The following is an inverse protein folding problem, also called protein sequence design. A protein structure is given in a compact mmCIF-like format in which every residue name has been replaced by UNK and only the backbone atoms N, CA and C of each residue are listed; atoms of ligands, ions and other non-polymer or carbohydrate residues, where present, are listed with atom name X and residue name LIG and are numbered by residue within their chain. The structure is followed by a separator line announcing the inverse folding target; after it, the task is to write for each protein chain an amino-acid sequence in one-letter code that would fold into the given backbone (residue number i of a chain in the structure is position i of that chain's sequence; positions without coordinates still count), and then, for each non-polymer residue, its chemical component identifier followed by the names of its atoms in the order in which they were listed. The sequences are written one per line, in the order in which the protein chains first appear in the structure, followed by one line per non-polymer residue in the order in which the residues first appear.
data_IF_030640968444
#
_entry.id   IF_030640968444
#
_cell.length_a   1.000
_cell.length_b   1.000
_cell.length_c   1.000
_cell.angle_alpha   90.00
_cell.angle_beta   90.00
_cell.angle_gamma   90.00
#
_symmetry.space_group_name_H-M   'P 1'
#
loop_
_entity.id
_entity.type
_entity.pdbx_description
1 polymer ?
#
# COMPACT_ATOMS: atom_id res chain seq x y z
N UNK A 1 10.08 7.20 -23.76
CA UNK A 1 10.96 5.42 -23.90
C UNK A 1 9.69 4.70 -24.50
N UNK A 2 9.93 3.70 -25.36
CA UNK A 2 8.40 2.94 -25.97
C UNK A 2 8.45 2.44 -25.28
N UNK A 3 6.80 2.47 -24.79
CA UNK A 3 6.74 1.43 -23.93
C UNK A 3 6.28 0.39 -24.77
N UNK A 4 6.76 -1.20 -24.11
CA UNK A 4 6.65 -2.16 -25.00
C UNK A 4 5.36 -2.54 -24.23
N UNK A 5 4.22 -2.78 -25.09
CA UNK A 5 2.99 -3.09 -24.95
C UNK A 5 2.82 -4.58 -25.30
N UNK A 6 2.03 -5.21 -24.36
CA UNK A 6 1.79 -6.96 -25.20
C UNK A 6 0.76 -6.98 -25.97
N UNK A 7 1.23 -7.58 -27.44
CA UNK A 7 0.59 -7.51 -28.44
C UNK A 7 -0.04 -9.11 -27.92
N UNK A 8 -0.85 -9.71 -28.29
CA UNK A 8 -1.32 -11.26 -28.50
C UNK A 8 -0.51 -11.98 -29.40
N UNK A 9 -0.46 -11.42 -30.48
CA UNK A 9 -0.48 -12.32 -31.59
C UNK A 9 1.65 -12.91 -31.65
N UNK A 10 1.92 -11.78 -30.64
CA UNK A 10 3.51 -12.34 -30.33
C UNK A 10 3.08 -13.96 -29.15
N UNK A 11 2.06 -14.42 -29.06
CA UNK A 11 1.78 -15.87 -28.31
C UNK A 11 1.07 -16.37 -28.78
N UNK A 12 2.05 -17.05 -29.74
CA UNK A 12 0.88 -18.21 -30.38
C UNK A 12 0.38 -19.74 -30.08
N UNK A 13 1.18 -19.98 -28.74
CA UNK A 13 0.49 -21.30 -28.03
C UNK A 13 -0.04 -21.14 -26.71
N UNK A 14 -0.70 -22.11 -26.47
CA UNK A 14 -1.50 -21.95 -24.95
C UNK A 14 -0.39 -22.47 -23.97
N UNK A 15 -0.77 -21.92 -23.00
CA UNK A 15 -0.19 -22.26 -21.62
C UNK A 15 -0.37 -23.89 -21.24
N UNK A 16 0.79 -24.47 -21.05
CA UNK A 16 0.80 -25.82 -20.75
C UNK A 16 0.21 -26.35 -19.59
N UNK A 17 -0.31 -25.79 -18.73
CA UNK A 17 -0.77 -26.20 -17.21
C UNK A 17 -1.75 -24.57 -17.00
N UNK A 18 -2.66 -25.11 -16.38
CA UNK A 18 -4.13 -23.98 -15.61
C UNK A 18 -3.33 -23.59 -13.72
N UNK A 19 -2.94 -22.25 -14.12
CA UNK A 19 -2.60 -22.06 -12.64
C UNK A 19 -3.83 -21.44 -12.22
N UNK A 20 -3.75 -21.67 -10.93
CA UNK A 20 -5.29 -21.37 -10.17
C UNK A 20 -4.48 -20.71 -8.65
N UNK A 21 -5.02 -19.81 -8.18
CA UNK A 21 -4.87 -18.76 -6.82
C UNK A 21 -6.19 -18.62 -6.36
N UNK A 22 -6.09 -18.78 -5.07
CA UNK A 22 -7.62 -18.76 -4.42
C UNK A 22 -7.31 -17.59 -2.78
N UNK A 23 -8.25 -16.80 -2.79
CA UNK A 23 -8.39 -16.18 -1.81
C UNK A 23 -9.32 -15.85 -0.74
N UNK A 24 -9.24 -16.09 0.67
CA UNK A 24 -10.47 -16.35 1.31
C UNK A 24 -10.79 -14.85 1.80
N UNK A 25 -11.92 -14.45 1.71
CA UNK A 25 -12.22 -13.19 2.33
C UNK A 25 -13.47 -13.15 3.84
N UNK A 26 -13.13 -12.18 4.62
CA UNK A 26 -13.98 -12.49 5.77
C UNK A 26 -15.48 -12.26 5.87
N UNK A 27 -16.06 -13.04 6.45
CA UNK A 27 -17.93 -12.85 6.75
C UNK A 27 -18.22 -11.12 6.71
N UNK A 28 -17.71 -10.55 7.01
CA UNK A 28 -18.28 -8.83 6.79
C UNK A 28 -18.25 -8.12 5.21
N UNK A 29 -17.55 -8.83 4.49
CA UNK A 29 -17.57 -8.58 3.28
C UNK A 29 -18.52 -9.60 2.11
N UNK A 30 -19.48 -10.48 2.64
CA UNK A 30 -19.94 -11.19 2.32
C UNK A 30 -20.75 -10.39 1.26
N UNK A 31 -21.97 -9.36 2.04
CA UNK A 31 -23.07 -8.62 1.11
C UNK A 31 -22.60 -7.83 -0.17
N UNK A 32 -20.91 -7.15 0.06
CA UNK A 32 -20.28 -6.69 -1.32
C UNK A 32 -19.79 -7.68 -1.94
N UNK A 33 -19.18 -8.70 -1.60
CA UNK A 33 -18.93 -9.54 -2.77
C UNK A 33 -19.87 -9.86 -3.62
N UNK A 34 -21.39 -10.80 -2.91
CA UNK A 34 -22.46 -11.27 -3.69
C UNK A 34 -23.03 -9.85 -4.58
N UNK A 35 -22.92 -8.86 -4.05
CA UNK A 35 -23.42 -7.30 -5.16
C UNK A 35 -22.38 -7.23 -6.08
N UNK A 36 -21.65 -7.22 -6.00
CA UNK A 36 -20.13 -7.03 -6.87
C UNK A 36 -20.00 -8.35 -7.92
N UNK A 37 -20.25 -9.38 -7.48
CA UNK A 37 -19.98 -10.84 -8.24
C UNK A 37 -19.62 -10.45 -9.36
N UNK A 38 -20.47 -10.37 -10.19
CA UNK A 38 -20.57 -10.16 -11.71
C UNK A 38 -20.05 -9.23 -12.61
N UNK A 39 -19.68 -8.32 -11.60
CA UNK A 39 -18.36 -7.55 -12.31
C UNK A 39 -16.89 -7.85 -11.76
N UNK A 40 -17.18 -8.28 -10.91
CA UNK A 40 -15.84 -9.43 -10.84
C UNK A 40 -15.07 -9.99 -12.00
N UNK A 41 -15.97 -10.94 -12.50
CA UNK A 41 -15.97 -12.21 -13.23
C UNK A 41 -15.76 -11.46 -14.30
N UNK A 42 -17.01 -10.75 -14.62
CA UNK A 42 -16.49 -9.76 -16.35
C UNK A 42 -15.04 -9.15 -15.95
N UNK A 43 -14.56 -8.63 -15.49
CA UNK A 43 -13.48 -8.03 -15.03
C UNK A 43 -11.97 -8.71 -15.23
N UNK A 44 -12.20 -9.82 -14.88
CA UNK A 44 -10.98 -11.06 -15.46
C UNK A 44 -11.37 -12.02 -16.73
N UNK A 45 -12.83 -12.29 -16.94
CA UNK A 45 -13.15 -12.74 -17.84
C UNK A 45 -12.55 -11.81 -19.58
N UNK A 46 -12.93 -10.28 -19.00
CA UNK A 46 -12.10 -9.13 -20.39
C UNK A 46 -10.91 -9.01 -20.65
N UNK A 47 -10.06 -10.10 -19.34
CA UNK A 47 -8.85 -10.24 -19.10
C UNK A 47 -8.21 -11.65 -19.66
N UNK A 48 -9.33 -12.71 -20.22
CA UNK A 48 -9.18 -14.09 -20.07
C UNK A 48 -8.64 -14.97 -19.59
N UNK A 49 -9.02 -14.70 -18.17
CA UNK A 49 -8.90 -15.17 -17.06
C UNK A 49 -10.17 -15.85 -16.43
N UNK A 50 -10.74 -17.05 -15.89
CA UNK A 50 -11.85 -17.40 -15.49
C UNK A 50 -11.80 -17.25 -13.38
N UNK A 51 -12.92 -17.18 -13.04
CA UNK A 51 -12.94 -16.37 -11.93
C UNK A 51 -13.95 -17.72 -11.18
N UNK A 52 -14.15 -18.27 -9.86
CA UNK A 52 -15.38 -18.65 -9.51
C UNK A 52 -15.49 -18.02 -8.01
N UNK A 53 -16.79 -17.99 -7.09
CA UNK A 53 -16.71 -17.09 -6.04
C UNK A 53 -17.50 -18.18 -5.40
N UNK A 54 -17.53 -18.97 -4.51
CA UNK A 54 -17.63 -19.58 -3.32
C UNK A 54 -18.26 -18.48 -1.95
N UNK A 55 -19.56 -18.20 -1.78
CA UNK A 55 -20.16 -17.47 -1.33
C UNK A 55 -20.21 -18.21 0.23
N UNK A 56 -20.41 -19.66 0.24
CA UNK A 56 -20.17 -20.75 1.54
C UNK A 56 -18.90 -20.41 2.29
N UNK A 57 -17.52 -20.99 1.22
CA UNK A 57 -16.41 -20.91 2.13
C UNK A 57 -15.55 -19.65 2.28
N UNK A 58 -16.17 -18.65 1.36
CA UNK A 58 -16.06 -17.51 1.49
C UNK A 58 -14.54 -17.40 0.65
N UNK A 59 -14.50 -17.50 -0.61
CA UNK A 59 -13.50 -17.58 -1.20
C UNK A 59 -13.30 -17.10 -2.82
N UNK A 60 -12.55 -16.45 -3.34
CA UNK A 60 -12.81 -16.52 -4.60
C UNK A 60 -11.50 -17.07 -5.41
N UNK A 61 -11.26 -17.48 -6.42
CA UNK A 61 -10.58 -18.42 -7.05
C UNK A 61 -10.33 -17.48 -8.33
N UNK A 62 -9.73 -17.78 -8.95
CA UNK A 62 -8.76 -17.06 -10.14
C UNK A 62 -8.11 -18.27 -10.55
N UNK A 63 -8.58 -18.59 -12.23
CA UNK A 63 -7.49 -19.03 -12.77
C UNK A 63 -7.25 -18.83 -14.28
N UNK A 64 -6.29 -19.23 -14.87
CA UNK A 64 -5.96 -19.81 -16.22
C UNK A 64 -7.09 -20.14 -17.47
N UNK A 65 -7.02 -19.40 -18.04
CA UNK A 65 -8.09 -20.39 -19.31
C UNK A 65 -7.26 -20.82 -20.66
N UNK A 66 -7.76 -21.69 -21.03
CA UNK A 66 -6.70 -22.30 -22.75
C UNK A 66 -6.57 -21.19 -23.58
N UNK A 67 -7.12 -19.85 -22.94
CA UNK A 67 -7.20 -18.80 -24.37
C UNK A 67 -6.77 -17.29 -23.60
N UNK A 68 -5.59 -17.79 -22.34
CA UNK A 68 -4.77 -16.73 -21.67
C UNK A 68 -3.60 -17.13 -22.25
N UNK A 69 -2.83 -15.77 -22.88
CA UNK A 69 -2.25 -15.74 -23.74
C UNK A 69 -0.73 -14.52 -22.90
N UNK A 70 -1.54 -13.78 -22.28
CA UNK A 70 -0.66 -12.90 -21.47
C UNK A 70 -0.14 -13.80 -20.51
N UNK A 71 1.04 -14.06 -19.88
CA UNK A 71 1.95 -14.63 -19.01
C UNK A 71 1.81 -13.52 -17.82
N UNK A 72 2.03 -12.38 -17.73
CA UNK A 72 1.41 -11.74 -16.73
C UNK A 72 0.45 -11.09 -16.05
N UNK A 73 -0.79 -11.45 -16.82
CA UNK A 73 -1.93 -11.07 -16.47
C UNK A 73 -2.42 -11.87 -15.43
N UNK A 74 -1.93 -13.90 -14.81
CA UNK A 74 -2.69 -14.29 -14.37
C UNK A 74 -2.20 -13.56 -12.59
N UNK A 75 -1.06 -13.16 -12.52
CA UNK A 75 -0.30 -12.20 -11.71
C UNK A 75 -1.25 -11.04 -11.20
N UNK A 76 -1.33 -10.34 -11.93
CA UNK A 76 -2.28 -9.22 -12.18
C UNK A 76 -3.65 -9.25 -11.47
N UNK A 77 -4.65 -10.65 -11.94
CA UNK A 77 -5.41 -11.13 -11.78
C UNK A 77 -5.85 -11.52 -10.19
N UNK A 78 -4.30 -12.16 -9.33
CA UNK A 78 -3.75 -12.42 -8.27
C UNK A 78 -4.51 -11.16 -7.51
N UNK A 79 -3.49 -10.45 -7.17
CA UNK A 79 -3.60 -8.89 -6.82
C UNK A 79 -4.62 -8.45 -6.59
N UNK A 80 -5.56 -8.52 -8.10
CA UNK A 80 -6.87 -7.83 -8.03
C UNK A 80 -7.74 -8.33 -6.92
N UNK A 81 -7.92 -9.92 -6.82
CA UNK A 81 -8.70 -10.67 -6.28
C UNK A 81 -7.90 -10.76 -4.19
N UNK A 82 -7.33 -10.29 -4.51
CA UNK A 82 -6.57 -10.54 -3.00
C UNK A 82 -7.06 -8.51 -2.40
N UNK A 83 -6.76 -7.82 -3.28
CA UNK A 83 -7.23 -6.40 -2.90
C UNK A 83 -8.57 -6.38 -2.57
N UNK A 84 -9.52 -6.88 -3.48
CA UNK A 84 -10.94 -7.35 -3.13
C UNK A 84 -11.40 -7.94 -2.16
N UNK A 85 -10.59 -8.95 -1.42
CA UNK A 85 -10.72 -9.52 0.07
C UNK A 85 -10.34 -8.82 0.96
N UNK A 86 -8.88 -7.91 0.63
CA UNK A 86 -8.61 -6.53 1.56
C UNK A 86 -9.61 -5.61 1.74
N UNK A 87 -10.42 -5.41 1.67
CA UNK A 87 -11.39 -4.09 1.47
C UNK A 87 -11.53 -3.08 0.69
N UNK A 88 -10.83 -3.35 -0.44
CA UNK A 88 -10.76 -2.38 -1.43
C UNK A 88 -11.75 -2.42 -2.43
N UNK A 89 -11.85 -1.33 -2.86
CA UNK A 89 -13.42 -1.20 -3.88
C UNK A 89 -13.12 -1.81 -5.50
N UNK A 90 -14.40 -2.84 -6.00
CA UNK A 90 -13.82 -3.59 -7.42
C UNK A 90 -13.19 -2.31 -8.15
N UNK A 91 -13.56 -1.15 -8.31
CA UNK A 91 -13.63 -0.05 -9.22
C UNK A 91 -12.24 0.16 -9.07
N UNK A 92 -11.46 0.56 -7.58
CA UNK A 92 -10.13 1.01 -7.66
C UNK A 92 -9.29 -0.59 -7.81
N UNK A 93 -9.75 -1.87 -7.69
CA UNK A 93 -8.86 -2.83 -7.50
C UNK A 93 -8.88 -2.92 -9.13
N UNK A 94 -9.76 -2.80 -10.08
CA UNK A 94 -9.69 -3.06 -10.98
C UNK A 94 -8.47 -3.09 -12.25
N UNK A 95 -8.18 -1.59 -11.95
CA UNK A 95 -7.01 -0.43 -12.43
C UNK A 95 -5.88 -1.52 -12.01
N UNK A 96 -5.43 -2.38 -11.22
CA UNK A 96 -4.22 -3.14 -11.15
C UNK A 96 -4.11 -4.29 -12.57
N UNK A 97 -5.59 -4.66 -13.34
CA UNK A 97 -5.10 -5.00 -14.49
C UNK A 97 -4.93 -3.79 -15.90
N UNK A 98 -3.74 -3.19 -15.21
CA UNK A 98 -3.60 -2.21 -16.41
C UNK A 98 -2.24 -2.26 -16.21
N UNK A 99 -1.37 -2.27 -17.03
CA UNK A 99 0.05 -2.29 -17.33
C UNK A 99 0.73 -1.15 -16.08
N UNK A 100 -0.10 0.04 -16.05
CA UNK A 100 0.55 1.84 -15.54
C UNK A 100 0.19 1.30 -13.60
N UNK A 101 -0.45 0.69 -13.15
CA UNK A 101 -0.60 0.07 -12.01
C UNK A 101 -0.79 -1.49 -11.14
N UNK A 102 0.15 -1.05 -10.28
CA UNK A 102 0.25 -2.06 -9.17
C UNK A 102 -0.46 -2.00 -8.03
N UNK A 103 -0.68 -3.23 -7.77
CA UNK A 103 -1.61 -3.25 -6.17
C UNK A 103 -1.01 -4.32 -4.86
N UNK A 104 -1.16 -3.81 -3.82
CA UNK A 104 -0.33 -4.29 -3.07
C UNK A 104 -1.13 -4.18 -1.36
N UNK A 105 -1.32 -5.63 -0.76
CA UNK A 105 -1.38 -5.97 0.62
C UNK A 105 -0.09 -5.60 1.37
N UNK A 106 0.03 -4.51 2.48
CA UNK A 106 1.09 -4.47 3.65
C UNK A 106 0.51 -4.86 4.75
N UNK A 107 0.91 -5.54 5.39
CA UNK A 107 0.68 -6.48 6.64
C UNK A 107 1.37 -5.55 7.54
N UNK A 108 0.42 -4.83 8.17
CA UNK A 108 1.33 -3.84 9.76
C UNK A 108 1.11 -4.27 10.90
N UNK A 109 0.38 -5.23 10.63
CA UNK A 109 0.24 -5.78 12.34
C UNK A 109 1.42 -6.40 12.77
N UNK A 110 2.19 -7.31 12.07
CA UNK A 110 3.51 -8.00 12.22
C UNK A 110 4.69 -6.97 12.73
N UNK A 111 4.50 -5.56 12.28
CA UNK A 111 5.60 -4.63 12.41
C UNK A 111 5.82 -4.04 14.03
N UNK A 112 4.46 -4.19 15.01
CA UNK A 112 5.04 -3.98 16.81
C UNK A 112 4.13 -4.48 17.10
N UNK A 113 5.24 -5.61 18.12
CA UNK A 113 4.76 -6.11 19.42
C UNK A 113 3.16 -5.74 19.90
N UNK A 114 3.39 -4.84 20.65
CA UNK A 114 2.82 -4.05 21.63
C UNK A 114 1.15 -3.61 20.98
N UNK A 115 -0.01 -3.96 21.23
CA UNK A 115 -1.70 -3.59 20.41
C UNK A 115 -1.80 -2.31 20.87
N UNK A 116 -1.33 -2.18 22.49
CA UNK A 116 -1.56 -0.28 22.06
C UNK A 116 -0.90 0.81 21.60
N UNK A 117 0.54 0.12 21.28
CA UNK A 117 1.62 0.83 20.49
C UNK A 117 1.35 0.93 19.01
N UNK A 118 0.57 -0.25 18.66
CA UNK A 118 0.12 -0.73 17.21
C UNK A 118 -1.33 0.67 16.80
N UNK A 119 -2.27 0.55 17.64
CA UNK A 119 -2.99 1.38 17.44
C UNK A 119 -3.28 2.29 17.79
N UNK A 120 -2.23 3.32 18.08
CA UNK A 120 -1.60 4.46 18.41
C UNK A 120 -1.08 4.78 17.37
N UNK A 121 -0.13 3.71 16.83
CA UNK A 121 0.86 4.26 15.68
C UNK A 121 -0.76 4.20 13.81
N UNK A 122 -0.97 3.39 13.85
CA UNK A 122 -1.95 3.39 13.27
C UNK A 122 -3.30 4.22 12.75
N UNK A 123 -3.68 4.96 14.29
CA UNK A 123 -4.19 6.23 14.37
C UNK A 123 -3.73 7.52 13.63
N UNK A 124 -2.21 7.41 14.36
CA UNK A 124 -1.58 8.70 14.10
C UNK A 124 -1.61 8.42 12.24
N UNK A 125 -1.36 7.07 11.49
CA UNK A 125 -1.07 7.15 9.92
C UNK A 125 -2.24 7.74 9.22
N UNK A 126 -3.55 7.36 10.19
CA UNK A 126 -4.89 8.00 9.77
C UNK A 126 -4.48 9.12 9.56
N UNK A 127 -4.47 9.76 11.35
CA UNK A 127 -4.48 11.11 11.39
C UNK A 127 -5.99 11.88 11.84
N UNK A 128 -6.26 12.90 12.46
CA UNK A 128 -7.62 13.30 12.79
C UNK A 128 -8.27 13.94 11.45
N UNK A 129 -9.36 13.46 11.51
CA UNK A 129 -10.58 13.17 10.23
C UNK A 129 -10.11 12.80 9.11
N UNK A 130 -9.23 12.01 9.25
CA UNK A 130 -7.99 10.97 7.87
C UNK A 130 -7.15 12.32 7.47
N UNK A 131 -7.13 13.09 7.94
CA UNK A 131 -6.31 14.20 7.27
C UNK A 131 -4.79 14.10 6.62
N UNK A 132 -4.40 13.20 7.32
CA UNK A 132 -2.96 12.45 7.13
C UNK A 132 -3.27 11.57 5.42
N UNK A 133 -4.06 10.38 5.86
CA UNK A 133 -4.28 9.63 4.89
C UNK A 133 -4.73 9.96 3.95
N UNK A 134 -5.37 11.12 3.69
CA UNK A 134 -6.22 12.41 2.30
C UNK A 134 -5.30 12.67 1.40
N UNK A 135 -3.77 13.09 2.61
CA UNK A 135 -2.66 14.24 1.77
C UNK A 135 -1.66 13.01 1.50
N UNK A 136 -1.47 11.90 2.16
CA UNK A 136 -0.85 10.73 1.88
C UNK A 136 -1.24 10.20 0.45
N UNK A 137 -2.84 10.13 -0.03
CA UNK A 137 -2.95 9.73 -1.23
C UNK A 137 -2.70 10.54 -2.43
N UNK A 138 -3.18 11.74 -2.00
CA UNK A 138 -3.12 13.09 -3.10
C UNK A 138 -1.86 13.10 -3.61
N UNK A 139 -0.49 13.16 -2.82
CA UNK A 139 0.40 13.26 -2.95
C UNK A 139 1.35 12.60 -3.55
N UNK A 140 0.84 11.07 -3.58
CA UNK A 140 1.33 9.72 -3.74
C UNK A 140 0.72 9.40 -5.52
N UNK A 141 -0.40 9.99 -5.53
CA UNK A 141 -0.77 9.77 -6.28
C UNK A 141 -1.51 8.06 -6.25
N UNK A 142 -1.17 7.56 -4.65
CA UNK A 142 -1.88 6.17 -4.87
C UNK A 142 -3.27 6.02 -4.10
N UNK A 143 -4.06 5.11 -4.34
CA UNK A 143 -5.00 4.85 -3.40
C UNK A 143 -4.99 4.01 -2.35
N UNK A 144 -5.09 3.95 -1.23
CA UNK A 144 -4.87 3.98 -0.06
C UNK A 144 -6.04 3.48 0.74
N UNK A 145 -5.85 1.70 1.47
CA UNK A 145 -7.22 1.70 2.19
C UNK A 145 -7.04 0.93 3.75
N UNK A 146 -6.53 1.41 4.93
CA UNK A 146 -6.19 0.54 5.59
C UNK A 146 -7.28 0.19 6.58
N UNK A 147 -7.41 -1.05 6.51
CA UNK A 147 -8.71 -2.26 7.18
C UNK A 147 -7.22 -2.84 8.40
N UNK A 148 -7.94 -2.28 9.59
CA UNK A 148 -7.53 -3.29 10.65
C UNK A 148 -6.13 -3.52 10.79
N UNK A 149 -5.66 -4.61 10.57
CA UNK A 149 -4.34 -5.41 10.37
C UNK A 149 -3.49 -5.27 9.03
N UNK A 150 -4.24 -4.26 8.06
CA UNK A 150 -3.79 -4.28 6.54
C UNK A 150 -3.89 -3.12 6.11
N UNK A 151 -3.13 -2.81 4.81
CA UNK A 151 -3.18 -1.70 4.10
C UNK A 151 -2.93 -2.00 2.48
N UNK A 152 -4.27 -1.87 2.16
CA UNK A 152 -4.34 -2.07 0.60
C UNK A 152 -4.11 -0.90 -0.02
N UNK A 153 -3.03 -1.03 -0.79
CA UNK A 153 -2.13 0.09 -2.14
C UNK A 153 -2.62 -0.33 -3.30
N UNK A 154 -3.30 0.67 -4.28
CA UNK A 154 -3.00 0.76 -5.39
C UNK A 154 -2.73 2.15 -6.30
N UNK A 155 -1.68 1.79 -7.30
CA UNK A 155 -1.18 3.11 -7.76
C UNK A 155 0.02 2.83 -8.77
N UNK A 156 1.02 3.98 -9.38
CA UNK A 156 2.20 3.04 -9.85
C UNK A 156 3.44 2.86 -8.66
N UNK A 157 4.07 1.98 -9.86
CA UNK A 157 5.44 1.46 -8.94
C UNK A 157 5.87 2.41 -8.02
N UNK A 158 6.25 3.16 -8.12
CA UNK A 158 7.30 4.45 -7.66
C UNK A 158 6.22 5.00 -6.32
N UNK A 159 4.79 5.54 -6.57
CA UNK A 159 3.63 5.53 -5.50
C UNK A 159 4.11 4.40 -4.63
N UNK A 160 3.40 3.49 -4.87
CA UNK A 160 4.32 2.34 -4.12
C UNK A 160 4.72 2.04 -3.31
N UNK A 161 6.24 2.51 -3.62
CA UNK A 161 7.31 1.95 -3.15
C UNK A 161 7.43 3.62 -1.90
N UNK A 162 6.87 4.34 -2.19
CA UNK A 162 6.76 5.74 -1.95
C UNK A 162 6.03 5.56 -0.12
N UNK A 163 4.70 4.84 -0.63
CA UNK A 163 3.49 4.69 0.66
C UNK A 163 4.03 3.23 1.80
N UNK A 164 4.65 2.33 0.92
CA UNK A 164 5.84 1.21 1.65
C UNK A 164 6.32 1.79 2.86
N UNK A 165 7.37 3.02 2.79
CA UNK A 165 8.49 3.40 3.42
C UNK A 165 7.54 4.47 4.55
N UNK A 166 6.89 4.69 3.95
CA UNK A 166 6.00 5.98 4.87
C UNK A 166 5.04 4.86 6.01
N UNK A 167 4.56 3.92 5.56
CA UNK A 167 3.99 3.08 6.38
C UNK A 167 5.02 2.04 7.83
N UNK A 168 6.42 1.80 6.92
CA UNK A 168 6.79 1.81 7.20
C UNK A 168 7.68 1.85 8.80
N UNK A 169 8.22 3.45 8.08
CA UNK A 169 8.48 4.44 8.99
C UNK A 169 7.48 4.46 9.84
N UNK A 170 6.62 5.18 9.63
CA UNK A 170 5.42 5.25 10.92
C UNK A 170 4.75 3.97 12.40
N UNK A 171 4.86 3.23 11.27
CA UNK A 171 4.39 1.70 12.36
C UNK A 171 5.57 1.14 13.08
N UNK A 172 6.80 0.53 12.40
CA UNK A 172 7.56 0.13 12.78
C UNK A 172 8.78 1.46 13.53
N UNK A 173 9.05 2.21 13.21
CA UNK A 173 10.39 2.83 13.11
C UNK A 173 9.65 4.43 14.31
N UNK A 174 8.15 4.17 14.45
CA UNK A 174 7.33 5.27 15.50
C UNK A 174 8.45 6.81 14.59
N UNK A 175 8.37 7.11 13.29
CA UNK A 175 8.50 8.23 12.71
C UNK A 175 7.36 8.69 12.46
N UNK A 176 6.78 10.14 12.37
CA UNK A 176 5.66 10.76 11.91
C UNK A 176 5.27 10.61 10.99
N UNK A 177 4.48 10.77 10.31
CA UNK A 177 4.30 10.54 8.69
C UNK A 177 4.24 12.08 8.24
N UNK A 178 3.91 13.13 9.01
CA UNK A 178 4.05 14.46 8.77
C UNK A 178 5.65 14.77 7.89
N UNK A 179 6.30 14.45 8.93
CA UNK A 179 8.23 14.73 8.13
C UNK A 179 8.30 14.19 6.76
N UNK A 180 7.67 12.67 6.87
CA UNK A 180 8.14 11.91 4.96
C UNK A 180 7.01 12.94 4.29
N UNK A 181 5.99 13.36 4.50
CA UNK A 181 4.86 13.88 4.01
C UNK A 181 5.20 15.50 3.20
N UNK A 182 5.93 16.30 4.17
CA UNK A 182 6.97 17.25 3.93
C UNK A 182 8.03 17.55 3.21
N UNK A 183 8.67 15.86 3.60
CA UNK A 183 9.97 15.94 2.30
C UNK A 183 9.31 15.63 0.97
N UNK A 184 8.59 15.11 0.80
CA UNK A 184 7.46 14.66 -0.44
C UNK A 184 7.34 15.85 -1.10
N UNK A 185 6.33 16.79 -0.52
CA UNK A 185 5.71 17.89 -0.85
C UNK A 185 6.71 18.58 -1.50
N UNK A 186 7.86 19.08 -0.88
CA UNK A 186 8.94 19.43 -1.67
C UNK A 186 9.72 18.98 -2.75
N UNK A 187 9.86 17.97 -2.57
CA UNK A 187 10.65 17.29 -3.75
C UNK A 187 9.59 17.09 -5.01
N UNK A 188 8.41 17.28 -4.60
CA UNK A 188 7.22 17.29 -5.85
C UNK A 188 7.30 18.90 -6.82
N UNK A 189 7.55 19.84 -5.34
CA UNK A 189 7.42 21.17 -5.87
C UNK A 189 8.98 21.04 -6.59
N UNK A 190 10.16 20.98 -6.07
CA UNK A 190 11.24 21.04 -7.19
C UNK A 190 11.40 19.96 -8.08
N UNK A 191 10.91 19.21 -8.26
CA UNK A 191 10.74 17.97 -9.72
C UNK A 191 9.83 18.79 -10.49
N UNK A 192 8.74 20.08 -10.46
CA UNK A 192 8.16 20.33 -11.12
C UNK A 192 9.17 22.04 -11.71
N UNK A 193 10.05 22.18 -11.19
CA UNK A 193 11.07 23.19 -11.60
C UNK A 193 11.78 22.89 -12.77
N UNK A 194 11.78 23.17 -13.45
CA UNK A 194 13.32 22.76 -14.85
C UNK A 194 14.56 23.60 -14.06
N UNK A 195 14.65 24.42 -13.77
CA UNK A 195 15.71 24.67 -13.27
C UNK A 195 17.05 24.09 -12.19
N UNK A 196 15.65 23.62 -11.24
CA UNK A 196 16.41 22.42 -10.32
C UNK A 196 16.53 21.04 -10.61
N UNK A 197 16.36 20.55 -11.99
CA UNK A 197 16.60 19.78 -12.64
C UNK A 197 18.05 18.67 -12.52
N UNK A 198 19.07 19.52 -12.54
CA UNK A 198 20.49 18.89 -12.16
C UNK A 198 20.91 18.97 -11.06
N UNK A 199 20.60 19.71 -10.05
CA UNK A 199 20.99 19.85 -8.56
C UNK A 199 20.34 19.40 -7.60
N UNK A 200 21.15 18.83 -6.56
CA UNK A 200 21.27 18.09 -5.10
C UNK A 200 20.37 18.86 -4.49
N UNK A 201 19.31 18.00 -4.52
CA UNK A 201 18.11 18.71 -3.62
C UNK A 201 18.49 18.49 -2.10
N UNK A 202 19.14 17.98 -2.01
CA UNK A 202 19.45 17.39 -0.58
C UNK A 202 19.17 18.96 0.63
N UNK A 203 19.75 19.87 -0.34
CA UNK A 203 19.58 21.10 0.83
C UNK A 203 18.49 21.63 1.05
N UNK A 204 18.04 21.38 0.29
CA UNK A 204 16.12 21.60 0.23
C UNK A 204 14.78 20.87 0.86
N UNK A 205 15.92 19.43 1.09
CA UNK A 205 15.04 18.37 1.81
C UNK A 205 14.92 18.64 3.19
N UNK A 206 13.45 19.16 4.41
CA UNK A 206 14.00 19.38 5.35
C UNK A 206 14.24 17.90 5.89
N UNK A 207 15.04 18.20 6.97
CA UNK A 207 16.14 17.13 7.71
C UNK A 207 15.30 16.38 9.14
N UNK A 208 14.83 15.68 9.69
CA UNK A 208 14.29 15.72 10.94
C UNK A 208 15.34 15.09 11.86
N UNK A 209 15.90 16.35 12.75
CA UNK A 209 16.60 15.94 13.92
C UNK A 209 15.73 15.88 15.07
N UNK A 210 16.15 14.11 15.45
CA UNK A 210 15.78 13.61 16.73
C UNK A 210 16.27 14.67 18.07
N UNK A 211 15.67 15.18 18.65
CA UNK A 211 15.66 15.92 19.81
C UNK A 211 16.74 14.44 20.49
N UNK A 212 18.11 14.38 20.90
CA UNK A 212 18.21 13.81 21.86
C UNK A 212 17.90 14.83 23.51
N UNK A 213 16.37 13.80 24.73
CA UNK A 213 16.80 14.79 25.77
C UNK A 213 17.97 14.50 26.83
N UNK A 214 18.44 15.59 27.32
CA UNK A 214 19.39 15.48 27.91
C UNK A 214 18.88 14.76 29.58
N UNK A 215 19.62 13.90 29.69
CA UNK A 215 18.87 13.44 31.19
C UNK A 215 19.14 14.45 32.13
N UNK A 216 18.22 14.25 32.83
CA UNK A 216 18.31 15.20 34.01
C UNK A 216 19.51 15.04 34.93
N UNK A 217 20.11 16.04 34.75
CA UNK A 217 21.22 16.04 36.54
C UNK A 217 20.47 15.37 37.48
N UNK A 218 20.78 14.61 38.51
CA UNK A 218 20.37 14.53 39.83
C UNK A 218 21.38 15.75 40.23
N UNK A 219 20.67 16.25 40.99
CA UNK A 219 21.13 17.05 42.22
C UNK A 219 21.43 16.72 43.19
N UNK A 220 22.87 16.36 43.63
CA UNK A 220 23.51 15.66 44.61
C UNK A 220 22.62 16.83 45.86
N UNK A 221 21.98 17.02 46.40
CA UNK A 221 21.77 18.21 47.92
C UNK A 221 22.64 17.57 48.86
N UNK A 222 23.97 18.52 48.50
CA UNK A 222 25.04 18.56 50.09
C UNK A 222 24.81 19.09 51.39
N UNK A 223 24.16 17.62 52.04
CA UNK A 223 23.92 18.00 53.46
C UNK A 223 25.41 18.26 54.25
N UNK A 224 25.71 19.67 53.99
CA UNK A 224 26.16 20.68 54.83
C UNK A 224 26.49 19.70 56.05
N UNK A 225 27.22 19.21 56.56
CA UNK A 225 27.27 19.09 58.04
C UNK A 225 27.61 20.58 58.95
N UNK A 226 26.50 19.97 60.11
CA UNK A 226 26.68 21.52 60.87
C UNK A 226 27.77 20.70 62.15
N UNK A 227 28.79 20.75 61.95
CA UNK A 227 29.91 20.40 63.44
C UNK A 227 29.44 21.21 64.69
N UNK A 228 28.93 20.99 65.91
CA UNK A 228 29.64 21.79 66.85
C UNK A 228 27.94 22.34 67.78
#
# INVERSE_FOLDING_TARGET
MNTVKFDEKDFKNSFKEINKFLVYYPKYRDKYIEQVSKYIIKALENKKLSCNIDSVERSIEVFTHTNTRDPFIFVKGCDFIRLVAKNVDVETAMKVLEDEYCGEIIEIRKMVKSEKVFTKRRDRLIGKNSMVLKALKMISKCYIYITGKHIGVVGSYDGLTVVKQIVYDCIANNKHPIYEIKKLIVKNQLGEDKEMENEDWKRHIPDYKKRRKNNKQENEIVEEGVEE
#
